data_IF_155092463513
#
_entry.id   IF_155092463513
#
_cell.length_a   1.000
_cell.length_b   1.000
_cell.length_c   1.000
_cell.angle_alpha   90.00
_cell.angle_beta   90.00
_cell.angle_gamma   90.00
#
_symmetry.space_group_name_H-M   'P 1'
#
loop_
_entity.id
_entity.type
_entity.pdbx_description
1 polymer ?
#
# COMPACT_ATOMS: atom_id res chain seq x y z
N UNK A 1 -13.07 11.24 37.08
CA UNK A 1 -12.36 9.59 36.85
C UNK A 1 -12.32 8.67 35.58
N UNK A 2 -11.49 8.43 34.84
CA UNK A 2 -11.24 8.35 33.81
C UNK A 2 -11.88 6.82 33.40
N UNK A 3 -12.13 6.14 32.43
CA UNK A 3 -12.10 4.81 31.87
C UNK A 3 -11.86 5.47 30.10
N UNK A 4 -10.52 5.34 30.16
CA UNK A 4 -9.76 4.64 28.98
C UNK A 4 -10.47 3.18 28.69
N UNK A 5 -11.27 2.94 27.71
CA UNK A 5 -11.94 1.65 26.91
C UNK A 5 -11.27 1.88 25.60
N UNK A 6 -9.86 1.92 25.41
CA UNK A 6 -9.24 1.45 24.28
C UNK A 6 -9.91 -0.32 23.57
N UNK A 7 -10.91 0.03 23.43
CA UNK A 7 -11.16 -1.66 22.08
C UNK A 7 -10.61 -1.06 21.25
N UNK A 8 -9.64 -1.53 21.39
CA UNK A 8 -8.93 -1.98 20.21
C UNK A 8 -9.06 -3.48 19.85
N UNK A 9 -10.13 -3.97 18.98
CA UNK A 9 -10.45 -5.11 18.09
C UNK A 9 -9.15 -5.86 17.63
N UNK A 10 -8.98 -6.63 18.68
CA UNK A 10 -7.99 -7.70 18.79
C UNK A 10 -7.70 -7.99 17.19
N UNK A 11 -7.00 -7.62 16.35
CA UNK A 11 -6.93 -8.15 15.03
C UNK A 11 -6.65 -9.38 14.97
N UNK A 12 -7.40 -10.09 14.47
CA UNK A 12 -7.70 -11.49 14.13
C UNK A 12 -6.23 -12.29 13.54
N UNK A 13 -5.57 -12.41 14.77
CA UNK A 13 -4.17 -13.69 14.12
C UNK A 13 -4.86 -14.58 13.84
N UNK A 14 -4.36 -14.88 12.69
CA UNK A 14 -4.37 -16.41 12.26
C UNK A 14 -2.93 -16.88 12.19
N UNK A 15 -2.56 -17.99 12.99
CA UNK A 15 -1.48 -19.13 12.64
C UNK A 15 -1.85 -20.26 11.77
N UNK A 16 -1.22 -20.55 10.93
CA UNK A 16 -1.27 -21.38 10.03
C UNK A 16 0.26 -21.97 9.19
N UNK A 17 0.18 -23.67 9.49
CA UNK A 17 1.78 -24.18 9.25
C UNK A 17 1.49 -24.49 7.55
N UNK A 18 2.59 -23.94 6.75
CA UNK A 18 2.24 -24.49 5.64
C UNK A 18 3.91 -25.46 5.08
N UNK A 19 3.83 -26.24 4.44
CA UNK A 19 4.99 -27.02 3.80
C UNK A 19 5.90 -26.22 2.99
N UNK A 20 6.86 -25.96 2.61
CA UNK A 20 7.50 -25.40 1.59
C UNK A 20 7.68 -26.20 0.31
N UNK A 21 7.59 -27.51 0.24
CA UNK A 21 7.40 -28.56 -0.49
C UNK A 21 6.79 -29.57 -0.36
N UNK A 22 6.48 -30.35 -1.04
CA UNK A 22 5.60 -31.54 -1.04
C UNK A 22 6.43 -32.56 -1.04
N UNK A 23 7.53 -33.02 -1.93
CA UNK A 23 8.24 -34.22 -1.91
C UNK A 23 9.74 -33.50 -1.90
N UNK A 24 9.80 -32.17 -1.50
CA UNK A 24 11.81 -32.16 -0.99
C UNK A 24 11.78 -31.66 -2.87
N UNK A 25 12.97 -30.55 -2.67
CA UNK A 25 13.86 -30.00 -3.95
C UNK A 25 15.62 -30.27 -3.95
N UNK A 26 15.70 -30.73 -5.15
CA UNK A 26 17.05 -31.39 -5.14
C UNK A 26 17.73 -30.03 -5.98
N UNK A 27 18.62 -29.89 -5.51
CA UNK A 27 19.68 -28.87 -6.17
C UNK A 27 21.30 -29.12 -6.42
N UNK A 28 21.39 -29.21 -7.83
CA UNK A 28 23.00 -29.77 -8.24
C UNK A 28 23.94 -28.36 -9.02
N UNK A 29 24.51 -28.43 -8.39
CA UNK A 29 25.86 -27.60 -8.62
C UNK A 29 26.64 -26.84 -7.75
N UNK A 30 27.83 -26.27 -8.82
CA UNK A 30 29.01 -25.28 -7.81
C UNK A 30 27.71 -24.04 -7.31
N UNK A 31 28.42 -23.51 -6.61
CA UNK A 31 28.17 -21.57 -6.28
C UNK A 31 27.06 -22.22 -5.97
N UNK A 32 26.14 -20.96 -6.20
CA UNK A 32 24.54 -20.28 -6.10
C UNK A 32 23.97 -20.98 -6.63
N UNK A 33 22.88 -22.17 -5.80
CA UNK A 33 21.63 -22.96 -6.39
C UNK A 33 20.73 -22.64 -5.74
N UNK A 34 19.52 -22.10 -6.50
CA UNK A 34 18.42 -21.50 -5.92
C UNK A 34 17.35 -21.75 -6.02
N UNK A 35 16.07 -22.04 -5.51
CA UNK A 35 14.73 -22.28 -5.40
C UNK A 35 14.01 -21.85 -4.70
N UNK A 36 13.16 -21.45 -5.82
CA UNK A 36 11.88 -20.03 -5.26
C UNK A 36 10.29 -20.79 -4.77
N UNK A 37 9.61 -20.93 -3.75
CA UNK A 37 8.31 -21.28 -3.19
C UNK A 37 7.33 -20.38 -2.98
N UNK A 38 6.16 -20.38 -3.67
CA UNK A 38 5.19 -19.13 -4.06
C UNK A 38 3.92 -19.46 -3.25
N UNK A 39 3.79 -18.68 -1.89
CA UNK A 39 2.63 -18.86 -1.26
C UNK A 39 1.81 -17.55 -1.71
N UNK A 40 0.31 -18.02 -0.96
CA UNK A 40 -0.59 -16.97 -1.39
C UNK A 40 -0.98 -16.94 0.15
N UNK A 41 -1.12 -15.47 0.39
CA UNK A 41 -1.96 -14.65 1.38
C UNK A 41 -3.17 -13.69 1.03
N UNK A 42 -4.02 -13.41 1.36
CA UNK A 42 -5.35 -12.82 1.26
C UNK A 42 -4.75 -11.19 1.13
N UNK A 43 -4.80 -10.73 0.13
CA UNK A 43 -4.85 -9.23 -0.23
C UNK A 43 -4.88 -8.23 0.86
N UNK A 44 -5.52 -8.71 1.55
CA UNK A 44 -6.04 -7.95 3.05
C UNK A 44 -5.66 -8.30 4.15
N UNK A 45 -4.30 -8.85 3.94
CA UNK A 45 -3.68 -9.31 5.16
C UNK A 45 -2.13 -9.17 5.11
N UNK A 46 -1.23 -9.23 6.19
CA UNK A 46 0.03 -8.80 6.03
C UNK A 46 1.11 -9.74 7.21
N UNK A 47 2.12 -10.47 6.93
CA UNK A 47 2.70 -11.54 7.70
C UNK A 47 3.08 -10.65 8.68
N UNK A 48 3.19 -11.35 9.89
CA UNK A 48 3.51 -10.60 10.90
C UNK A 48 4.90 -10.79 11.47
N UNK A 49 5.44 -9.95 12.65
CA UNK A 49 7.08 -10.86 12.78
C UNK A 49 6.93 -11.71 14.08
N UNK A 50 6.26 -12.35 13.47
CA UNK A 50 5.97 -13.98 14.36
C UNK A 50 5.64 -15.05 13.31
N UNK A 51 6.14 -14.45 12.18
CA UNK A 51 6.46 -15.79 11.23
C UNK A 51 7.55 -15.83 10.93
N UNK A 52 7.71 -17.56 10.83
CA UNK A 52 9.32 -18.52 10.72
C UNK A 52 9.16 -19.02 9.91
N UNK A 53 10.44 -19.07 9.08
CA UNK A 53 10.95 -20.35 7.91
C UNK A 53 11.93 -21.09 8.69
N UNK A 54 11.29 -22.62 8.93
CA UNK A 54 11.94 -23.71 9.34
C UNK A 54 12.28 -24.75 8.29
N UNK A 55 13.93 -24.40 7.86
CA UNK A 55 14.24 -25.28 6.65
C UNK A 55 14.84 -26.64 7.47
N UNK A 56 14.66 -27.36 6.92
CA UNK A 56 15.27 -28.44 7.15
C UNK A 56 16.20 -29.00 6.00
N UNK A 57 16.97 -29.67 5.74
CA UNK A 57 18.23 -29.84 4.59
C UNK A 57 19.34 -30.92 5.23
N UNK A 58 19.57 -31.50 3.68
CA UNK A 58 20.76 -32.38 3.18
C UNK A 58 21.62 -31.62 1.88
N UNK A 59 22.72 -31.50 2.49
CA UNK A 59 23.98 -31.14 1.65
C UNK A 59 25.44 -32.55 1.40
N UNK A 60 25.96 -32.43 0.31
CA UNK A 60 27.20 -33.14 -0.14
C UNK A 60 28.30 -32.72 1.35
N UNK A 61 29.22 -33.99 1.67
CA UNK A 61 29.94 -33.69 2.60
C UNK A 61 31.23 -33.35 2.20
N UNK A 62 31.30 -33.53 0.46
CA UNK A 62 32.42 -32.82 0.45
C UNK A 62 32.71 -31.36 -0.09
N UNK A 63 31.93 -30.33 0.60
CA UNK A 63 31.75 -28.84 0.50
C UNK A 63 33.08 -28.37 0.90
N UNK A 64 33.35 -27.08 0.67
CA UNK A 64 34.26 -26.37 1.58
C UNK A 64 33.38 -25.82 2.71
N UNK A 65 33.31 -26.32 3.77
CA UNK A 65 32.59 -25.59 4.99
C UNK A 65 32.51 -24.67 5.41
N UNK A 66 34.22 -24.33 5.01
CA UNK A 66 34.62 -22.61 5.57
C UNK A 66 33.93 -21.00 4.19
N UNK A 67 33.42 -21.94 3.58
CA UNK A 67 33.06 -20.79 2.27
C UNK A 67 31.33 -21.04 2.03
N UNK A 68 30.66 -22.61 2.62
CA UNK A 68 29.44 -22.81 2.08
C UNK A 68 28.34 -22.61 2.93
N UNK A 69 27.16 -21.80 2.44
CA UNK A 69 26.26 -21.50 3.47
C UNK A 69 24.96 -21.77 2.72
N UNK A 70 23.91 -21.60 3.49
CA UNK A 70 22.63 -21.26 2.69
C UNK A 70 21.96 -19.77 3.19
N UNK A 71 21.17 -19.42 2.39
CA UNK A 71 20.43 -18.02 2.66
C UNK A 71 18.83 -18.32 2.64
N UNK A 72 18.29 -17.33 3.18
CA UNK A 72 16.74 -17.70 2.71
C UNK A 72 16.09 -16.38 2.14
N UNK A 73 15.72 -16.01 1.45
CA UNK A 73 14.93 -15.10 1.10
C UNK A 73 13.48 -14.66 0.55
N UNK A 74 13.16 -13.48 1.39
CA UNK A 74 11.10 -13.44 1.27
C UNK A 74 11.19 -12.08 0.53
N UNK A 75 10.51 -12.37 -0.53
CA UNK A 75 10.41 -11.52 -1.78
C UNK A 75 11.69 -10.76 -2.26
N UNK A 76 12.61 -11.55 -2.69
CA UNK A 76 13.56 -11.05 -2.65
C UNK A 76 14.81 -10.54 -2.11
N UNK A 77 13.88 -10.21 -0.25
CA UNK A 77 15.18 -9.38 0.28
C UNK A 77 15.92 -10.84 1.25
N UNK A 78 17.04 -10.91 1.66
CA UNK A 78 17.40 -12.10 2.58
C UNK A 78 17.10 -11.46 4.25
N UNK A 79 16.71 -12.56 4.87
CA UNK A 79 15.78 -12.25 6.63
C UNK A 79 17.02 -13.81 7.32
N UNK A 80 17.85 -13.95 6.82
CA UNK A 80 19.54 -14.74 7.17
C UNK A 80 19.91 -15.95 6.63
N UNK A 81 20.74 -15.77 7.33
CA UNK A 81 21.95 -17.39 6.23
C UNK A 81 22.26 -18.20 7.41
N UNK A 82 22.66 -18.95 7.07
CA UNK A 82 23.56 -19.91 7.81
C UNK A 82 24.77 -20.88 7.33
N UNK A 83 25.68 -20.52 7.34
CA UNK A 83 26.58 -21.88 7.49
C UNK A 83 26.76 -23.08 7.45
N UNK A 84 27.14 -23.98 6.62
CA UNK A 84 26.86 -25.55 6.29
C UNK A 84 28.14 -25.97 7.13
N UNK A 85 27.77 -27.21 7.62
CA UNK A 85 28.53 -27.90 8.89
C UNK A 85 28.58 -29.09 8.30
N UNK A 86 29.85 -29.40 8.44
CA UNK A 86 30.29 -30.80 7.71
C UNK A 86 29.14 -32.47 8.70
N UNK A 87 29.46 -31.79 10.37
CA UNK A 87 28.42 -32.87 11.06
C UNK A 87 27.17 -32.75 11.21
N UNK A 88 26.31 -32.20 10.21
CA UNK A 88 25.22 -31.89 9.73
C UNK A 88 24.63 -32.05 8.74
N UNK A 89 25.71 -32.50 7.82
CA UNK A 89 25.27 -32.57 6.48
C UNK A 89 24.16 -33.70 6.07
N UNK A 90 23.69 -34.57 7.45
CA UNK A 90 22.72 -35.26 6.84
C UNK A 90 21.15 -35.16 7.46
N UNK A 91 21.80 -33.82 8.41
CA UNK A 91 19.95 -33.72 8.65
C UNK A 91 20.10 -32.17 9.61
N UNK A 92 20.57 -31.08 8.67
CA UNK A 92 20.70 -30.04 9.13
C UNK A 92 19.25 -29.01 9.20
N UNK A 93 19.45 -28.17 10.42
CA UNK A 93 17.93 -27.19 10.30
C UNK A 93 18.35 -25.92 10.59
N UNK A 94 17.61 -25.02 10.15
CA UNK A 94 17.83 -23.21 10.18
C UNK A 94 15.99 -22.66 10.55
N UNK A 95 16.16 -22.58 11.90
CA UNK A 95 14.88 -21.65 11.55
C UNK A 95 15.47 -19.79 11.96
N UNK A 96 14.40 -19.30 11.00
CA UNK A 96 14.69 -17.59 10.27
C UNK A 96 13.28 -17.15 10.67
N UNK A 97 13.16 -16.09 11.85
CA UNK A 97 11.78 -15.23 11.93
C UNK A 97 11.95 -14.16 10.62
N UNK A 98 10.82 -14.02 9.88
CA UNK A 98 10.42 -13.43 9.04
C UNK A 98 10.66 -11.43 9.32
N UNK A 99 11.19 -10.82 9.41
CA UNK A 99 11.54 -9.48 9.79
C UNK A 99 10.04 -8.58 9.66
N UNK A 100 9.91 -7.67 10.57
CA UNK A 100 8.19 -7.21 10.28
C UNK A 100 8.62 -5.69 9.40
N UNK A 101 10.12 -5.18 9.02
CA UNK A 101 10.02 -4.41 8.18
C UNK A 101 10.06 -4.44 6.85
N UNK A 102 10.07 -6.12 6.45
CA UNK A 102 9.77 -6.35 5.27
C UNK A 102 8.02 -6.22 4.29
N UNK A 103 7.05 -5.80 5.13
CA UNK A 103 5.90 -5.41 5.02
C UNK A 103 4.97 -6.44 3.85
N UNK A 104 5.54 -8.03 4.21
CA UNK A 104 4.82 -8.73 2.97
C UNK A 104 3.74 -8.72 3.09
N UNK A 105 2.69 -8.72 1.78
CA UNK A 105 1.14 -8.62 1.99
C UNK A 105 1.36 -9.19 0.72
N UNK A 106 -0.32 -10.09 0.33
CA UNK A 106 -0.28 -10.46 -0.77
C UNK A 106 0.07 -11.92 -1.16
N UNK A 107 0.47 -12.30 -2.23
CA UNK A 107 1.49 -13.65 -2.29
C UNK A 107 2.85 -13.23 -2.43
N UNK A 108 3.66 -13.79 -1.86
CA UNK A 108 5.16 -13.71 -1.96
C UNK A 108 5.38 -14.78 -2.27
N UNK A 109 6.98 -15.03 -1.92
CA UNK A 109 7.85 -16.01 -2.38
C UNK A 109 9.12 -16.21 -1.35
N UNK A 110 9.36 -17.45 -1.21
CA UNK A 110 10.61 -17.93 -0.26
C UNK A 110 11.41 -18.32 -0.76
N UNK A 111 12.34 -17.71 -1.22
CA UNK A 111 13.08 -18.12 -2.04
C UNK A 111 14.57 -18.81 -1.05
N UNK A 112 15.13 -20.09 -1.51
CA UNK A 112 16.14 -20.82 -0.73
C UNK A 112 17.48 -21.00 -1.71
N UNK A 113 18.65 -20.10 -1.37
CA UNK A 113 20.04 -19.91 -2.28
C UNK A 113 20.86 -20.85 -1.50
N UNK A 114 21.52 -21.53 -1.77
CA UNK A 114 22.65 -22.59 -1.13
C UNK A 114 24.19 -22.26 -1.88
N UNK A 115 24.51 -21.75 -1.34
CA UNK A 115 26.11 -21.37 -1.94
C UNK A 115 27.09 -22.56 -1.82
N UNK A 116 27.09 -23.33 -3.15
CA UNK A 116 27.96 -24.54 -2.55
C UNK A 116 29.11 -24.48 -3.31
N UNK A 117 30.18 -24.65 -2.26
CA UNK A 117 31.84 -24.68 -2.67
C UNK A 117 32.19 -25.62 -2.49
N UNK A 118 33.70 -25.63 -3.24
CA UNK A 118 33.85 -26.84 -2.85
C UNK A 118 35.80 -26.71 -2.93
N UNK A 119 36.34 -27.44 -1.75
CA UNK A 119 37.85 -27.33 -2.02
C UNK A 119 38.86 -27.84 -3.44
N UNK A 120 39.96 -26.63 -4.00
CA UNK A 120 40.29 -27.56 -5.34
C UNK A 120 39.68 -27.04 -6.06
N UNK A 121 38.46 -25.86 -6.48
CA UNK A 121 37.78 -26.18 -7.69
C UNK A 121 38.48 -25.56 -9.29
N UNK A 122 39.82 -25.66 -8.95
CA UNK A 122 40.61 -24.67 -10.13
C UNK A 122 40.66 -25.79 -11.32
N UNK A 123 40.20 -25.28 -12.57
CA UNK A 123 40.40 -25.77 -13.67
C UNK A 123 39.90 -27.74 -14.11
N UNK A 124 38.67 -27.83 -13.52
CA UNK A 124 38.17 -29.06 -13.54
C UNK A 124 36.84 -29.54 -13.86
N UNK A 125 36.28 -29.53 -15.25
CA UNK A 125 34.69 -29.47 -15.79
C UNK A 125 34.12 -30.67 -14.77
N UNK A 126 34.94 -31.92 -14.47
CA UNK A 126 34.28 -33.24 -14.11
C UNK A 126 33.65 -33.00 -12.63
N UNK A 127 34.23 -31.68 -11.68
CA UNK A 127 33.41 -31.77 -10.65
C UNK A 127 32.23 -30.97 -10.28
N UNK A 128 31.43 -30.26 -11.33
CA UNK A 128 30.49 -29.32 -11.45
C UNK A 128 28.95 -29.64 -11.04
N UNK A 129 29.11 -31.23 -11.13
CA UNK A 129 27.70 -31.74 -10.70
C UNK A 129 28.15 -32.58 -9.58
N UNK A 130 29.19 -32.71 -8.49
CA UNK A 130 29.43 -33.43 -7.37
C UNK A 130 28.81 -32.57 -6.53
N UNK A 131 28.55 -31.31 -5.78
CA UNK A 131 27.70 -30.83 -4.77
C UNK A 131 26.75 -30.40 -4.89
N UNK A 132 25.51 -30.78 -4.48
CA UNK A 132 24.25 -31.03 -4.06
C UNK A 132 23.85 -30.04 -2.60
N UNK A 133 22.69 -30.24 -2.91
CA UNK A 133 21.56 -29.58 -1.80
C UNK A 133 20.22 -30.04 -1.95
N UNK A 134 19.54 -30.86 -0.51
CA UNK A 134 18.16 -31.01 -0.55
C UNK A 134 17.27 -30.01 0.22
N UNK A 135 16.55 -29.57 -0.25
CA UNK A 135 15.75 -29.12 1.32
C UNK A 135 14.50 -30.38 0.90
N UNK A 136 14.17 -31.05 2.27
CA UNK A 136 13.65 -31.78 2.07
C UNK A 136 11.56 -31.42 2.52
N UNK A 137 11.24 -32.34 2.23
CA UNK A 137 9.48 -31.51 2.75
C UNK A 137 8.68 -31.52 4.24
N UNK A 138 9.65 -31.59 5.29
CA UNK A 138 9.62 -31.50 6.48
C UNK A 138 10.25 -29.97 6.65
N UNK A 139 10.51 -29.04 5.59
CA UNK A 139 10.33 -27.65 5.57
C UNK A 139 9.50 -26.93 6.03
N UNK A 140 9.04 -26.24 6.58
CA UNK A 140 8.01 -25.58 6.80
C UNK A 140 8.09 -24.02 6.85
N UNK A 141 6.88 -23.08 6.84
CA UNK A 141 6.35 -22.17 7.18
C UNK A 141 5.81 -21.56 7.73
N UNK A 142 6.13 -21.23 9.28
CA UNK A 142 5.07 -20.80 10.30
C UNK A 142 4.61 -19.42 10.01
N UNK A 143 3.13 -19.38 9.39
CA UNK A 143 2.48 -18.01 8.90
C UNK A 143 1.71 -17.81 10.00
N UNK A 144 2.08 -16.55 10.38
CA UNK A 144 1.23 -15.41 11.69
C UNK A 144 0.83 -14.29 10.42
N UNK A 145 -0.25 -14.33 10.72
CA UNK A 145 -0.96 -12.76 9.50
C UNK A 145 -2.06 -11.89 10.48
N UNK A 146 -1.52 -10.84 10.36
CA UNK A 146 -2.73 -9.67 10.58
C UNK A 146 -3.43 -9.08 10.12
N UNK A 147 -4.63 -8.42 10.20
CA UNK A 147 -5.27 -7.10 9.48
C UNK A 147 -4.33 -6.42 9.00
N UNK A 148 -4.75 -6.35 7.17
CA UNK A 148 -3.82 -5.02 6.80
C UNK A 148 -5.01 -4.10 6.40
N UNK A 149 -5.18 -2.95 7.57
CA UNK A 149 -6.40 -2.36 7.70
C UNK A 149 -5.81 -0.54 6.69
N UNK A 150 -4.43 -0.95 6.45
CA UNK A 150 -4.29 0.52 5.54
C UNK A 150 -5.25 0.96 4.49
N UNK A 151 -5.76 1.96 3.90
CA UNK A 151 -6.98 2.03 3.14
C UNK A 151 -5.80 2.93 2.00
N UNK A 152 -5.04 1.63 1.02
CA UNK A 152 -3.59 1.90 0.15
C UNK A 152 -3.91 0.75 -0.62
N UNK A 153 -2.96 1.10 -2.20
CA UNK A 153 -3.63 0.66 -3.55
C UNK A 153 -2.65 -0.96 -3.07
N UNK A 154 -1.73 -1.16 -2.23
CA UNK A 154 -0.69 -2.33 -1.90
C UNK A 154 -1.58 -2.93 -0.91
N UNK A 155 -3.19 -2.70 -0.49
CA UNK A 155 -3.79 -3.77 -0.13
C UNK A 155 -4.39 -4.23 -1.00
N UNK A 156 -5.01 -3.76 -2.11
CA UNK A 156 -6.19 -3.50 -3.13
C UNK A 156 -6.16 -5.27 -3.39
N UNK A 157 -7.32 -6.35 -3.72
CA UNK A 157 -8.71 -5.45 -3.57
C UNK A 157 -9.33 -5.17 -2.33
N UNK A 158 -8.24 -5.51 -0.79
CA UNK A 158 -8.32 -5.01 0.40
C UNK A 158 -9.03 -3.50 0.14
N UNK A 159 -9.61 -2.82 1.25
CA UNK A 159 -10.63 -3.43 2.41
C UNK A 159 -11.94 -3.85 1.60
N UNK A 160 -12.44 -3.89 0.40
CA UNK A 160 -13.44 -4.27 -0.15
C UNK A 160 -14.06 -5.62 -0.51
N UNK A 161 -12.56 -6.07 -0.29
CA UNK A 161 -12.70 -7.49 0.12
C UNK A 161 -11.88 -8.19 1.34
N UNK A 162 -12.80 -9.18 2.32
CA UNK A 162 -11.57 -9.61 3.67
C UNK A 162 -11.39 -11.16 3.63
N UNK A 163 -10.53 -11.58 3.63
CA UNK A 163 -10.51 -13.10 3.91
C UNK A 163 -10.61 -13.77 2.44
N UNK A 164 -11.32 -13.36 1.02
CA UNK A 164 -11.69 -13.91 0.04
C UNK A 164 -13.23 -13.73 -0.24
N UNK A 165 -13.75 -12.92 0.37
CA UNK A 165 -15.26 -13.17 0.45
C UNK A 165 -15.49 -11.30 0.28
N UNK A 166 -16.42 -10.90 -0.23
CA UNK A 166 -16.81 -9.47 -0.30
C UNK A 166 -17.21 -8.78 0.85
N UNK A 167 -16.34 -7.58 1.74
CA UNK A 167 -16.39 -6.94 2.93
C UNK A 167 -17.81 -5.60 2.81
N UNK A 168 -18.89 -6.26 2.87
CA UNK A 168 -20.02 -5.25 2.99
C UNK A 168 -19.59 -4.04 1.93
N UNK A 169 -19.50 -4.41 0.57
CA UNK A 169 -19.13 -3.66 -0.56
C UNK A 169 -20.00 -3.13 -0.77
N UNK A 170 -20.23 -1.77 -1.41
CA UNK A 170 -21.43 -1.12 -2.11
C UNK A 170 -20.88 -0.28 -3.67
N UNK A 171 -21.12 -0.48 -4.27
CA UNK A 171 -20.81 0.27 -5.82
C UNK A 171 -21.78 1.33 -5.98
N UNK A 172 -21.57 2.61 -6.11
CA UNK A 172 -22.71 4.04 -6.39
C UNK A 172 -22.43 4.24 -7.87
N UNK A 173 -23.41 4.01 -8.52
CA UNK A 173 -23.31 4.62 -10.18
C UNK A 173 -24.16 5.62 -10.31
N UNK A 174 -24.20 6.68 -11.00
CA UNK A 174 -25.13 7.69 -11.61
C UNK A 174 -26.06 7.01 -11.78
N UNK A 175 -27.30 7.64 -11.61
CA UNK A 175 -28.96 7.72 -11.80
C UNK A 175 -29.04 7.49 -13.22
N UNK A 176 -28.41 7.66 -14.49
CA UNK A 176 -28.75 7.47 -15.71
C UNK A 176 -27.00 7.21 -16.08
N UNK A 177 -26.11 5.63 -15.71
CA UNK A 177 -25.34 5.09 -15.99
C UNK A 177 -24.76 5.33 -17.32
N UNK A 178 -23.63 5.84 -18.11
CA UNK A 178 -23.09 5.75 -19.29
C UNK A 178 -22.63 4.01 -19.97
N UNK A 179 -22.54 3.60 -20.87
CA UNK A 179 -21.36 2.61 -21.29
C UNK A 179 -20.36 2.36 -20.30
N UNK A 180 -19.50 3.53 -20.43
CA UNK A 180 -18.48 3.86 -19.98
C UNK A 180 -18.29 3.75 -18.17
N UNK A 181 -19.89 4.11 -17.44
CA UNK A 181 -19.89 3.57 -16.44
C UNK A 181 -19.68 2.04 -15.79
N UNK A 182 -20.87 1.26 -16.72
CA UNK A 182 -20.60 -0.48 -16.61
C UNK A 182 -19.96 -1.02 -16.98
N UNK A 183 -18.77 -0.40 -17.85
CA UNK A 183 -17.40 -0.67 -18.28
C UNK A 183 -16.43 -0.76 -17.11
N UNK A 184 -16.67 0.48 -16.35
CA UNK A 184 -15.73 0.52 -15.28
C UNK A 184 -16.26 -0.19 -13.70
N UNK A 185 -17.63 -0.25 -13.89
CA UNK A 185 -17.80 -1.58 -12.76
C UNK A 185 -17.33 -2.68 -13.29
N UNK A 186 -17.65 -3.10 -14.35
CA UNK A 186 -17.25 -4.53 -14.80
C UNK A 186 -15.91 -4.82 -14.74
N UNK A 187 -14.92 -4.02 -15.03
CA UNK A 187 -13.69 -4.26 -15.03
C UNK A 187 -13.02 -4.47 -12.88
N UNK A 188 -13.78 -3.87 -12.62
CA UNK A 188 -13.58 -3.81 -11.09
C UNK A 188 -13.75 -4.83 -10.60
N UNK A 189 -15.47 -5.25 -11.07
CA UNK A 189 -16.12 -6.22 -10.25
C UNK A 189 -15.16 -7.37 -11.18
N UNK A 190 -14.57 -7.24 -12.33
CA UNK A 190 -14.29 -8.71 -12.60
C UNK A 190 -12.77 -9.05 -12.34
N UNK A 191 -12.27 -7.87 -11.67
CA UNK A 191 -11.03 -8.35 -11.07
C UNK A 191 -10.79 -8.94 -9.86
N UNK A 192 -11.86 -8.11 -8.55
CA UNK A 192 -12.61 -8.42 -7.33
C UNK A 192 -12.84 -10.12 -7.59
N UNK A 193 -13.08 -10.34 -8.36
CA UNK A 193 -13.49 -12.05 -8.67
C UNK A 193 -12.22 -13.10 -8.53
N UNK A 194 -11.43 -12.52 -9.16
CA UNK A 194 -10.08 -13.09 -9.30
C UNK A 194 -9.24 -13.44 -7.74
N UNK A 195 -10.42 -12.89 -6.74
CA UNK A 195 -9.76 -13.04 -5.28
C UNK A 195 -10.42 -13.62 -4.15
N UNK A 196 -11.84 -13.60 -4.85
CA UNK A 196 -13.02 -14.64 -4.25
C UNK A 196 -12.60 -16.41 -4.38
N UNK A 197 -12.81 -16.31 -3.02
CA UNK A 197 -12.46 -17.83 -2.44
C UNK A 197 -14.10 -18.65 -1.75
N UNK A 198 -14.89 -17.20 -1.83
CA UNK A 198 -16.41 -18.10 -1.33
C UNK A 198 -17.60 -16.72 -2.05
N UNK A 199 -18.72 -17.39 -1.50
CA UNK A 199 -19.69 -16.12 -1.91
C UNK A 199 -20.44 -15.23 -0.72
N UNK A 200 -19.87 -15.86 0.75
CA UNK A 200 -20.40 -15.25 1.73
C UNK A 200 -20.26 -14.27 2.20
N UNK A 201 -19.80 -13.56 1.17
CA UNK A 201 -19.58 -11.98 1.45
C UNK A 201 -20.94 -11.39 1.07
N UNK A 202 -21.36 -10.33 0.93
CA UNK A 202 -21.97 -8.88 0.70
C UNK A 202 -21.50 -7.80 -0.14
N UNK A 203 -22.25 -7.80 -1.24
CA UNK A 203 -21.98 -6.87 -2.40
C UNK A 203 -23.27 -6.20 -2.91
N UNK A 204 -23.29 -4.86 -2.42
CA UNK A 204 -24.63 -4.01 -3.64
C UNK A 204 -24.19 -3.29 -4.52
N UNK A 205 -25.22 -3.01 -5.46
CA UNK A 205 -25.21 -1.78 -6.51
C UNK A 205 -26.06 -0.73 -6.09
N UNK A 206 -26.12 0.39 -5.84
CA UNK A 206 -26.70 1.65 -5.69
C UNK A 206 -26.84 2.96 -6.84
N UNK A 207 -27.83 3.42 -6.89
CA UNK A 207 -27.45 4.57 -7.95
C UNK A 207 -27.56 5.96 -6.74
N UNK A 208 -26.91 6.84 -7.37
CA UNK A 208 -26.77 8.06 -6.95
C UNK A 208 -28.14 8.81 -5.67
N UNK A 209 -29.54 8.80 -5.95
CA UNK A 209 -30.45 9.31 -5.83
C UNK A 209 -30.91 8.30 -4.57
N UNK A 210 -30.47 7.05 -4.85
CA UNK A 210 -30.76 6.24 -3.77
C UNK A 210 -29.45 5.48 -2.83
N UNK A 211 -28.38 6.10 -2.17
CA UNK A 211 -27.43 5.27 -2.05
C UNK A 211 -27.61 4.50 -0.82
N UNK A 212 -28.52 5.07 -0.04
CA UNK A 212 -29.12 4.02 0.98
C UNK A 212 -27.93 4.14 2.28
N UNK A 213 -27.98 3.21 3.06
CA UNK A 213 -26.83 3.33 4.71
C UNK A 213 -25.34 3.48 4.53
N UNK A 214 -24.28 3.72 4.47
CA UNK A 214 -22.76 3.74 4.38
C UNK A 214 -22.14 3.67 5.71
N UNK A 215 -22.39 3.64 6.92
CA UNK A 215 -22.06 3.86 7.77
C UNK A 215 -21.09 2.75 8.07
N UNK A 216 -21.67 1.33 7.59
CA UNK A 216 -20.93 0.09 8.02
C UNK A 216 -20.33 -0.06 6.69
N UNK A 217 -20.39 0.45 5.32
CA UNK A 217 -19.76 0.01 4.63
C UNK A 217 -18.65 0.43 3.43
N UNK A 218 -17.56 -0.39 3.03
CA UNK A 218 -16.93 -0.39 1.81
C UNK A 218 -17.44 0.20 0.36
N UNK A 219 -17.13 1.67 0.15
CA UNK A 219 -17.46 2.21 -1.13
C UNK A 219 -16.76 2.84 -2.34
N UNK A 220 -17.23 2.48 -3.83
CA UNK A 220 -16.74 2.35 -4.75
C UNK A 220 -17.91 3.10 -5.59
N UNK A 221 -17.18 4.73 -5.53
CA UNK A 221 -17.98 5.52 -6.30
C UNK A 221 -17.81 6.15 -7.59
N UNK A 222 -18.38 5.76 -8.68
CA UNK A 222 -18.02 5.23 -10.25
C UNK A 222 -18.99 6.67 -10.74
N UNK A 223 -18.66 7.30 -11.79
CA UNK A 223 -18.88 7.84 -13.02
C UNK A 223 -18.27 9.31 -13.02
N UNK A 224 -18.01 9.71 -14.53
CA UNK A 224 -17.74 11.07 -14.91
C UNK A 224 -18.13 12.33 -13.86
N UNK A 225 -17.13 13.29 -13.62
CA UNK A 225 -17.46 13.93 -12.28
C UNK A 225 -19.03 14.84 -12.05
N UNK A 226 -18.84 15.10 -13.78
CA UNK A 226 -20.09 15.88 -14.06
C UNK A 226 -22.32 15.31 -13.36
N UNK A 227 -21.48 13.67 -13.20
CA UNK A 227 -22.69 12.72 -13.11
C UNK A 227 -22.23 12.04 -11.41
N UNK A 228 -21.17 12.50 -11.25
CA UNK A 228 -20.67 11.72 -9.71
C UNK A 228 -21.09 12.72 -8.59
N UNK A 229 -22.25 12.92 -7.70
CA UNK A 229 -22.22 13.55 -6.71
C UNK A 229 -21.74 13.31 -5.68
N UNK A 230 -21.15 12.38 -5.19
CA UNK A 230 -20.32 11.74 -4.30
C UNK A 230 -19.33 12.24 -4.60
N UNK A 231 -18.49 12.30 -5.57
CA UNK A 231 -17.09 13.04 -5.89
C UNK A 231 -16.79 14.43 -5.99
N UNK A 232 -18.34 14.92 -6.38
CA UNK A 232 -18.54 16.53 -6.06
C UNK A 232 -19.25 16.93 -4.94
N UNK A 233 -19.50 16.32 -3.96
CA UNK A 233 -19.47 16.79 -3.14
C UNK A 233 -18.27 16.70 -1.79
N UNK A 234 -17.62 15.99 -2.04
CA UNK A 234 -16.08 15.58 -1.70
C UNK A 234 -15.03 16.05 -1.76
N UNK A 235 -15.34 16.78 -2.98
CA UNK A 235 -13.80 17.49 -3.99
C UNK A 235 -12.94 17.49 -2.89
N UNK A 236 -13.25 18.74 -2.14
CA UNK A 236 -12.16 19.52 -0.90
C UNK A 236 -11.41 18.28 -0.20
N UNK A 237 -11.74 17.01 -0.36
CA UNK A 237 -11.38 16.22 0.33
C UNK A 237 -10.51 15.12 -0.67
N UNK A 238 -10.52 15.49 -1.71
CA UNK A 238 -9.86 14.70 -2.36
C UNK A 238 -8.35 14.82 -2.44
N UNK A 239 -7.34 14.45 -2.95
CA UNK A 239 -5.72 14.58 -3.33
C UNK A 239 -6.00 15.03 -4.76
N UNK A 240 -6.54 14.37 -5.06
CA UNK A 240 -7.00 15.18 -7.17
C UNK A 240 -8.02 15.50 -7.07
N UNK A 241 -8.08 16.88 -6.50
CA UNK A 241 -9.29 17.64 -6.61
C UNK A 241 -9.31 18.50 -7.97
N UNK A 242 -10.65 18.55 -8.34
CA UNK A 242 -11.41 19.51 -9.75
C UNK A 242 -11.25 20.85 -9.59
N UNK A 243 -11.37 21.45 -11.14
CA UNK A 243 -11.56 23.52 -10.96
C UNK A 243 -12.91 23.38 -10.03
N UNK A 244 -13.27 24.35 -9.65
CA UNK A 244 -14.75 24.93 -9.16
C UNK A 244 -15.99 24.51 -10.25
N UNK A 245 -15.03 24.76 -11.55
CA UNK A 245 -15.94 24.82 -12.56
C UNK A 245 -16.09 23.22 -13.17
N UNK A 246 -15.55 22.13 -12.75
CA UNK A 246 -15.52 20.98 -12.84
C UNK A 246 -14.91 20.18 -14.26
N UNK A 247 -14.00 21.32 -14.72
CA UNK A 247 -13.46 20.78 -16.00
C UNK A 247 -12.32 20.45 -16.05
N UNK A 248 -11.29 20.51 -15.26
CA UNK A 248 -10.03 19.83 -15.09
C UNK A 248 -10.05 19.20 -13.58
N UNK A 249 -8.87 18.58 -13.56
CA UNK A 249 -8.12 17.79 -12.03
C UNK A 249 -6.71 19.09 -11.97
N UNK A 250 -6.91 19.65 -10.97
CA UNK A 250 -5.88 20.53 -10.49
C UNK A 250 -4.71 19.83 -10.14
N UNK A 251 -3.31 21.10 -10.36
CA UNK A 251 -2.03 20.82 -9.46
C UNK A 251 -2.43 20.58 -7.75
N UNK A 252 -1.97 19.31 -7.34
CA UNK A 252 -1.27 19.40 -5.94
C UNK A 252 -0.41 19.40 -5.65
N UNK A 253 -0.41 18.89 -4.25
CA UNK A 253 1.57 19.49 -3.66
C UNK A 253 2.08 18.32 -4.21
N UNK A 254 1.80 17.00 -4.82
CA UNK A 254 2.71 15.92 -5.44
C UNK A 254 2.56 16.23 -7.33
N UNK A 255 1.80 16.86 -8.42
CA UNK A 255 2.32 16.79 -9.18
C UNK A 255 1.69 18.30 -9.54
N UNK A 256 2.14 18.72 -10.56
CA UNK A 256 2.08 19.87 -11.15
C UNK A 256 1.50 19.77 -12.74
N UNK A 257 0.35 20.05 -12.66
CA UNK A 257 -0.82 19.84 -13.59
C UNK A 257 -1.25 21.13 -14.89
N UNK A 258 -1.04 20.74 -15.79
CA UNK A 258 -1.24 22.02 -16.66
C UNK A 258 -3.00 21.40 -16.79
N UNK A 259 -4.21 23.08 -16.92
CA UNK A 259 -4.85 22.80 -17.40
C UNK A 259 -5.70 21.51 -18.56
N UNK A 260 -4.97 21.85 -19.18
CA UNK A 260 -5.86 20.67 -20.64
C UNK A 260 -5.85 19.56 -20.71
N UNK A 261 -3.75 19.12 -19.83
CA UNK A 261 -3.71 18.29 -19.39
C UNK A 261 -4.64 17.15 -18.36
N UNK A 262 -4.71 18.45 -17.32
CA UNK A 262 -5.80 17.38 -16.54
C UNK A 262 -7.41 17.10 -17.14
N UNK A 263 -7.34 17.99 -18.17
CA UNK A 263 -9.57 17.65 -18.88
C UNK A 263 -9.27 15.94 -18.83
N UNK A 264 -7.56 15.36 -19.35
CA UNK A 264 -7.76 13.84 -20.06
C UNK A 264 -7.35 13.17 -18.96
N UNK A 265 -6.93 13.10 -17.76
CA UNK A 265 -6.33 12.29 -16.49
C UNK A 265 -8.23 11.99 -16.03
N UNK A 266 -8.09 10.64 -15.79
CA UNK A 266 -8.46 9.68 -15.40
C UNK A 266 -7.65 9.74 -13.66
N UNK A 267 -8.84 9.47 -12.34
CA UNK A 267 -8.21 9.75 -11.04
C UNK A 267 -8.60 8.10 -10.26
N UNK A 268 -8.06 7.44 -9.84
CA UNK A 268 -9.08 6.39 -8.59
C UNK A 268 -8.02 7.08 -7.39
N UNK A 269 -8.95 7.46 -6.06
CA UNK A 269 -8.60 7.64 -5.23
C UNK A 269 -9.19 7.32 -3.99
N UNK A 270 -8.09 6.63 -3.30
CA UNK A 270 -9.12 5.44 -2.14
C UNK A 270 -9.00 6.16 -0.51
N UNK A 271 -9.83 7.00 0.24
CA UNK A 271 -10.04 7.80 0.90
C UNK A 271 -10.81 6.68 2.27
N UNK A 272 -10.83 7.73 3.60
CA UNK A 272 -11.68 7.19 4.81
C UNK A 272 -13.15 7.63 4.02
N UNK A 273 -13.93 6.77 4.24
CA UNK A 273 -15.14 7.00 3.92
C UNK A 273 -15.71 8.10 5.08
N UNK A 274 -16.29 9.32 4.23
CA UNK A 274 -16.82 10.49 5.26
C UNK A 274 -18.34 9.78 5.96
N UNK A 275 -18.90 8.70 5.33
CA UNK A 275 -20.11 8.34 5.92
C UNK A 275 -19.73 7.45 6.92
N UNK A 276 -18.42 6.91 7.52
CA UNK A 276 -18.18 6.28 8.46
C UNK A 276 -17.55 6.95 9.46
N UNK A 277 -17.61 6.36 10.81
CA UNK A 277 -17.11 6.21 12.06
C UNK A 277 -15.77 5.54 12.48
N UNK A 278 -15.93 4.39 11.59
CA UNK A 278 -15.04 3.52 11.48
C UNK A 278 -14.58 3.66 10.51
N UNK A 279 -12.77 2.84 10.06
CA UNK A 279 -12.16 2.90 9.05
C UNK A 279 -12.63 2.49 7.92
N UNK A 280 -14.09 2.70 7.16
CA UNK A 280 -14.28 2.43 5.92
C UNK A 280 -13.96 3.01 4.75
N UNK A 281 -13.58 1.69 3.72
CA UNK A 281 -12.93 2.75 2.68
C UNK A 281 -14.13 3.72 1.77
N UNK A 282 -13.59 4.70 1.14
CA UNK A 282 -14.25 5.08 -0.12
C UNK A 282 -13.02 5.01 -1.36
N UNK A 283 -13.53 4.33 -2.62
CA UNK A 283 -12.58 4.31 -3.30
C UNK A 283 -13.51 5.19 -4.46
N UNK A 284 -13.50 6.45 -5.14
CA UNK A 284 -13.67 6.63 -6.34
C UNK A 284 -13.21 6.93 -7.43
N UNK A 285 -14.16 6.54 -8.26
CA UNK A 285 -13.44 6.70 -9.63
C UNK A 285 -13.99 7.44 -10.67
N UNK A 286 -13.31 8.30 -11.29
CA UNK A 286 -13.72 9.48 -11.61
C UNK A 286 -12.94 10.32 -12.47
N UNK A 287 -13.38 11.08 -13.72
CA UNK A 287 -12.76 11.81 -14.86
C UNK A 287 -13.29 13.14 -15.57
N UNK A 288 -12.98 13.89 -16.10
CA UNK A 288 -13.76 14.75 -16.64
C UNK A 288 -14.70 14.39 -17.48
N UNK A 289 -14.52 13.16 -18.37
CA UNK A 289 -15.17 12.69 -19.16
C UNK A 289 -14.83 11.29 -18.83
N UNK A 290 -15.85 10.59 -19.78
CA UNK A 290 -16.13 8.75 -19.75
C UNK A 290 -14.57 8.38 -19.93
N UNK A 291 -14.35 8.65 -21.33
CA UNK A 291 -12.32 7.91 -21.75
C UNK A 291 -11.69 8.63 -20.32
N UNK A 292 -11.83 9.58 -20.17
CA UNK A 292 -10.52 10.01 -18.62
C UNK A 292 -11.06 9.12 -17.82
N UNK A 293 -12.28 9.04 -17.28
CA UNK A 293 -12.84 8.18 -16.10
C UNK A 293 -11.97 6.47 -16.42
N UNK A 294 -11.95 6.01 -17.91
CA UNK A 294 -11.88 4.51 -18.08
C UNK A 294 -10.55 4.20 -18.11
N UNK A 295 -9.41 5.38 -18.19
CA UNK A 295 -7.99 5.69 -18.26
C UNK A 295 -7.48 5.11 -16.83
N UNK A 296 -8.21 5.76 -16.03
CA UNK A 296 -8.24 5.79 -14.66
C UNK A 296 -8.35 3.89 -13.75
N UNK A 297 -9.49 3.70 -14.45
CA UNK A 297 -9.81 2.29 -14.58
C UNK A 297 -8.98 1.24 -14.65
N UNK A 298 -8.43 1.23 -15.94
CA UNK A 298 -7.70 0.43 -16.57
C UNK A 298 -6.65 -0.07 -15.46
N UNK A 299 -6.02 0.25 -14.27
CA UNK A 299 -4.81 0.21 -13.60
C UNK A 299 -5.42 -0.61 -12.10
N UNK A 300 -7.13 -0.20 -11.63
CA UNK A 300 -7.71 -0.88 -11.30
C UNK A 300 -8.35 -2.51 -11.43
N UNK A 301 -8.68 -2.07 -12.46
CA UNK A 301 -9.70 -2.97 -13.31
C UNK A 301 -8.90 -4.37 -13.99
N UNK A 302 -7.49 -4.33 -14.20
CA UNK A 302 -6.84 -5.78 -14.41
C UNK A 302 -5.98 -6.23 -13.87
N UNK A 303 -5.99 -7.02 -13.41
CA UNK A 303 -4.86 -7.76 -12.04
C UNK A 303 -3.11 -7.49 -12.28
N UNK A 304 -3.07 -7.20 -13.97
CA UNK A 304 -1.09 -7.13 -14.53
C UNK A 304 -1.31 -6.07 -14.13
N UNK A 305 -1.56 -4.72 -14.29
CA UNK A 305 -1.80 -3.60 -13.93
C UNK A 305 -1.28 -3.00 -12.52
N UNK A 306 -2.00 -3.78 -11.31
CA UNK A 306 -1.94 -3.53 -9.93
C UNK A 306 -0.77 -3.53 -9.40
N UNK A 307 0.31 -4.12 -9.82
CA UNK A 307 1.99 -3.92 -9.37
C UNK A 307 2.50 -3.01 -9.79
N UNK A 308 1.81 -1.76 -10.66
CA UNK A 308 1.92 -0.47 -10.39
C UNK A 308 1.69 0.90 -9.94
N UNK A 309 0.77 0.13 -9.03
CA UNK A 309 -0.33 0.73 -8.11
C UNK A 309 0.36 0.73 -6.90
N UNK A 310 0.38 2.42 -6.05
CA UNK A 310 1.63 2.37 -4.45
C UNK A 310 0.24 3.49 -3.90
N UNK A 311 0.20 3.53 -2.46
CA UNK A 311 -0.07 4.76 -2.35
C UNK A 311 -1.83 4.45 -1.86
N UNK A 312 -2.51 6.25 -1.98
CA UNK A 312 -4.01 6.20 -1.75
C UNK A 312 -4.68 6.84 -2.59
N UNK A 313 -3.88 6.95 -4.09
CA UNK A 313 -4.38 7.94 -4.79
C UNK A 313 -3.50 8.32 -6.51
N UNK A 314 -4.20 7.71 -7.76
CA UNK A 314 -3.49 8.12 -8.54
C UNK A 314 -4.36 9.03 -9.77
N UNK A 315 -3.50 9.57 -10.48
CA UNK A 315 -3.74 9.87 -11.92
C UNK A 315 -2.66 8.71 -13.07
N UNK A 316 -4.37 8.81 -14.21
CA UNK A 316 -3.74 8.26 -15.40
C UNK A 316 -4.35 8.97 -16.45
N UNK A 317 -3.35 8.98 -17.66
CA UNK A 317 -3.47 9.52 -19.07
C UNK A 317 -3.73 8.52 -20.12
N UNK A 318 -3.89 7.68 -20.01
CA UNK A 318 -3.81 6.49 -20.50
C UNK A 318 -2.74 5.13 -21.32
N UNK A 319 -1.21 6.30 -20.97
CA UNK A 319 -0.01 5.56 -21.78
C UNK A 319 0.55 5.13 -20.31
N UNK A 320 0.78 6.32 -19.12
CA UNK A 320 0.89 6.48 -18.14
C UNK A 320 0.50 6.12 -16.18
N UNK A 321 0.78 5.77 -15.56
CA UNK A 321 -0.31 5.72 -14.35
C UNK A 321 0.97 6.75 -13.26
N UNK A 322 0.54 7.67 -12.66
CA UNK A 322 1.13 8.31 -11.46
C UNK A 322 0.52 8.02 -10.10
N UNK A 323 1.24 6.76 -9.39
CA UNK A 323 0.65 6.66 -7.85
C UNK A 323 0.98 7.47 -7.25
N UNK A 324 0.38 8.29 -5.96
CA UNK A 324 1.03 8.47 -4.78
C UNK A 324 0.76 8.25 -3.41
N UNK A 325 1.52 8.31 -2.77
CA UNK A 325 1.03 8.51 -1.02
C UNK A 325 1.07 9.27 -0.48
N UNK A 326 -0.73 10.08 0.01
CA UNK A 326 -0.95 11.18 0.40
C UNK A 326 -0.92 11.02 1.79
N UNK A 327 -1.86 9.91 2.59
CA UNK A 327 -2.58 9.98 3.76
C UNK A 327 -1.10 9.85 4.77
N UNK A 328 0.08 9.32 4.99
CA UNK A 328 1.19 9.14 5.63
C UNK A 328 2.13 10.67 5.70
N UNK A 329 1.92 11.17 4.60
CA UNK A 329 3.01 11.89 4.41
C UNK A 329 2.12 13.50 4.80
N UNK A 330 0.89 13.19 5.00
CA UNK A 330 0.10 14.21 5.21
C UNK A 330 -0.29 14.56 6.51
N UNK A 331 -0.34 13.54 7.38
CA UNK A 331 -0.03 13.24 8.79
C UNK A 331 1.73 13.75 9.19
N UNK A 332 2.59 13.45 8.42
CA UNK A 332 3.84 13.84 8.71
C UNK A 332 3.73 15.51 8.88
N UNK A 333 3.37 16.05 7.62
CA UNK A 333 3.06 17.67 7.55
C UNK A 333 1.95 18.28 8.69
N UNK A 334 1.23 17.61 8.87
CA UNK A 334 0.02 17.75 10.29
C UNK A 334 1.24 17.85 11.20
N UNK A 335 1.73 16.84 11.81
CA UNK A 335 2.64 16.61 13.13
C UNK A 335 4.05 18.02 12.76
N UNK A 336 4.48 18.33 11.87
CA UNK A 336 5.26 19.16 11.52
C UNK A 336 4.78 20.52 12.08
N UNK A 337 3.68 20.75 11.23
CA UNK A 337 3.31 22.30 11.87
C UNK A 337 3.04 22.14 13.14
N UNK A 338 2.42 21.13 13.82
CA UNK A 338 1.99 21.14 15.14
C UNK A 338 3.45 21.24 15.71
N UNK A 339 4.28 20.59 15.67
CA UNK A 339 5.59 20.90 16.00
C UNK A 339 6.76 22.19 16.49
N UNK A 340 5.97 22.90 15.13
CA UNK A 340 6.12 24.01 14.83
C UNK A 340 5.89 25.36 15.64
N UNK A 341 4.35 24.40 15.66
CA UNK A 341 3.31 25.57 16.09
C UNK A 341 3.05 25.41 18.07
N UNK A 342 4.04 24.12 18.49
CA UNK A 342 4.05 24.16 19.34
C UNK A 342 5.31 24.78 20.21
N UNK A 343 6.15 24.95 19.18
CA UNK A 343 7.90 25.55 19.50
C UNK A 343 7.70 26.73 20.29
N UNK A 344 7.86 27.00 21.86
CA UNK A 344 7.76 28.21 22.36
C UNK A 344 8.39 29.44 21.93
N UNK A 345 9.13 29.22 21.30
CA UNK A 345 10.09 30.55 20.52
C UNK A 345 10.00 30.85 19.49
N UNK A 346 8.42 30.43 18.94
CA UNK A 346 7.51 30.62 17.97
C UNK A 346 6.79 32.19 18.43
N UNK A 347 6.27 32.01 19.93
CA UNK A 347 5.14 32.79 20.63
C UNK A 347 6.39 34.35 20.98
N UNK A 348 7.43 34.21 20.95
CA UNK A 348 8.39 35.12 21.09
C UNK A 348 8.65 36.14 19.66
N UNK A 349 8.64 35.04 18.74
CA UNK A 349 8.90 35.84 17.65
C UNK A 349 7.58 36.73 16.60
N UNK A 350 6.10 35.93 16.89
CA UNK A 350 4.98 36.16 16.75
C UNK A 350 5.11 37.79 17.70
N UNK A 351 5.40 37.73 19.05
CA UNK A 351 5.30 38.92 19.63
C UNK A 351 6.26 39.94 19.18
N UNK A 352 7.46 39.38 18.83
CA UNK A 352 7.45 40.70 18.43
C UNK A 352 7.77 41.50 16.96
N UNK A 353 6.73 40.29 16.03
CA UNK A 353 6.93 40.98 15.09
C UNK A 353 5.00 41.64 14.90
N UNK A 354 4.25 41.56 15.98
CA UNK A 354 3.23 41.71 16.40
C UNK A 354 3.99 43.31 17.26
N UNK A 355 4.59 43.62 17.74
CA UNK A 355 5.21 44.88 18.48
C UNK A 355 6.08 45.70 17.78
N UNK A 356 6.50 45.41 16.60
CA UNK A 356 6.82 45.58 15.61
C UNK A 356 5.93 46.79 14.47
N UNK A 357 4.66 45.84 14.42
CA UNK A 357 3.92 46.68 13.54
C UNK A 357 2.88 47.36 14.02
N UNK A 358 2.87 47.44 15.54
CA UNK A 358 2.05 48.35 16.42
C UNK A 358 3.39 49.42 16.74
N UNK A 359 4.76 49.70 16.80
CA UNK A 359 5.62 50.50 16.47
C UNK A 359 5.67 51.63 15.68
N UNK A 360 4.97 50.66 14.14
CA UNK A 360 4.77 51.20 12.62
C UNK A 360 3.61 51.78 13.03
N UNK A 361 2.48 51.33 13.39
CA UNK A 361 0.90 52.23 13.48
C UNK A 361 1.05 53.32 14.60
N UNK A 362 1.78 53.21 15.72
CA UNK A 362 1.77 54.15 16.26
C UNK A 362 3.18 55.41 15.94
N UNK A 363 3.99 55.30 14.96
CA UNK A 363 4.82 55.67 14.25
C UNK A 363 4.02 56.70 13.44
N UNK A 364 3.55 55.74 12.56
CA UNK A 364 2.63 56.41 11.62
C UNK A 364 1.14 57.62 12.28
N UNK A 365 0.52 57.38 13.59
CA UNK A 365 -0.38 57.84 14.13
C UNK A 365 0.43 58.98 15.07
N UNK A 366 1.57 59.40 14.99
CA UNK A 366 2.54 59.98 15.56
C UNK A 366 3.17 61.53 14.86
N UNK A 367 3.22 60.55 13.61
CA UNK A 367 3.59 61.53 12.21
C UNK A 367 2.75 62.25 11.74
N UNK A 368 1.18 61.39 11.84
CA UNK A 368 -0.17 61.94 11.77
C UNK A 368 -0.52 63.06 12.26
N UNK A 369 -0.33 63.10 13.48
CA UNK A 369 -0.58 63.85 14.81
C UNK A 369 -0.05 65.13 14.61
N UNK A 370 1.74 64.94 14.25
CA UNK A 370 3.03 65.78 14.84
C UNK A 370 2.83 66.86 13.35
N UNK A 371 2.49 66.40 12.08
CA UNK A 371 2.17 67.14 10.87
C UNK A 371 0.50 67.67 10.51
N UNK A 372 -0.15 66.94 11.23
CA UNK A 372 -1.80 67.58 11.17
C UNK A 372 -2.39 68.97 11.50
N UNK A 373 -1.26 68.96 12.95
CA UNK A 373 -1.35 70.50 13.55
C UNK A 373 -0.29 71.50 13.43
N UNK A 374 0.08 71.46 11.90
CA UNK A 374 0.81 72.78 11.34
C UNK A 374 -0.17 73.13 10.32
N UNK A 375 -1.52 72.71 10.32
CA UNK A 375 -2.46 73.27 9.47
C UNK A 375 -3.67 74.59 10.12
N UNK A 376 -3.06 74.84 11.27
CA UNK A 376 -4.25 75.85 12.07
C UNK A 376 -3.68 76.92 12.55
N UNK A 377 -3.44 77.96 11.82
CA UNK A 377 -2.92 79.52 11.85
C UNK A 377 -2.98 79.89 10.69
#
# INVERSE_FOLDING_TARGET
MTLDENTLTQKAQIMQYRQLTESGTYMEGLFRQSVSYYLDLPTNRMLSNASQVSLSMRYAENLDFDRSLVTVYVNDQPIGSKKLEKEKAQGDTVRLDIPADLMVNGNFSVQVSFDLEMPDTWCTTKKMKQPWAYVTNESMLKLMSVDFDNIIFEGYPGPFLKDGSFNNAVVILPDSPSVADYEAMRQIILTFGQFLKDNSGSLRVAYMSNIGELKESNVIAIGRLEKNLVVQQINNMLFFQFSPQGTTIRSNEKMVIDPNYGTILGTVQLLNSPYSEQKHALMVVTGVSDDAMLRGVEYVGLTDNLWKLYGDGYVADGVDVFPFRFKADNAKRESLIQQVASRQDIHKLVLAVGLVLLLVVVSTVMMIRKYGKKGRT
#
